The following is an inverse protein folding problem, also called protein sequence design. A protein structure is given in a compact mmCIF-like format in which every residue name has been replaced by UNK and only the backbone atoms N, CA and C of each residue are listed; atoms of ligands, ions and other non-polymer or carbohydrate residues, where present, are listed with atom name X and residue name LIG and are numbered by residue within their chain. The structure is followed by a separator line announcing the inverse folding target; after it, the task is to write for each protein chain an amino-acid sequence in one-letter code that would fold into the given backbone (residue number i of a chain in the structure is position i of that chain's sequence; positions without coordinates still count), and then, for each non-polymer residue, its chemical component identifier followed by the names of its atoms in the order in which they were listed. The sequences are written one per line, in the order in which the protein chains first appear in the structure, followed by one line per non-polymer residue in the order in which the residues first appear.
data_IF_825293995762
#
_entry.id   IF_825293995762
#
_cell.length_a   1.000
_cell.length_b   1.000
_cell.length_c   1.000
_cell.angle_alpha   90.00
_cell.angle_beta   90.00
_cell.angle_gamma   90.00
#
_symmetry.space_group_name_H-M   'P 1'
#
loop_
_entity.id
_entity.type
_entity.pdbx_description
1 polymer ?
#
# COMPACT_ATOMS: atom_id res chain seq x y z
N UNK A 1 9.55 31.95 27.34
CA UNK A 1 10.05 31.04 26.42
C UNK A 1 11.42 31.75 25.49
N UNK A 2 12.39 31.08 25.16
CA UNK A 2 12.79 31.40 24.50
C UNK A 2 13.01 30.63 23.28
N UNK A 3 13.19 31.67 22.15
CA UNK A 3 13.12 31.35 20.71
C UNK A 3 14.29 31.49 20.08
N UNK A 4 14.62 30.55 19.52
CA UNK A 4 15.47 30.87 18.18
C UNK A 4 15.15 30.74 16.93
N UNK A 5 15.03 32.00 16.38
CA UNK A 5 14.72 32.40 15.33
C UNK A 5 16.11 32.18 14.01
N UNK A 6 16.37 31.34 13.10
CA UNK A 6 17.07 30.99 12.14
C UNK A 6 16.52 30.45 10.70
N UNK A 7 15.59 31.81 10.67
CA UNK A 7 14.78 31.61 8.98
C UNK A 7 15.76 31.25 8.15
N UNK A 8 16.29 30.47 7.42
CA UNK A 8 16.75 29.70 6.54
C UNK A 8 18.40 29.08 6.21
N UNK A 9 18.69 29.14 7.93
CA UNK A 9 20.10 27.97 8.09
C UNK A 9 19.42 26.51 8.56
N UNK A 10 19.66 25.53 7.88
CA UNK A 10 19.52 24.38 8.23
C UNK A 10 20.65 24.34 9.39
N UNK A 11 20.51 23.38 10.49
CA UNK A 11 21.03 23.37 11.75
C UNK A 11 21.71 22.04 11.95
N UNK A 12 23.56 21.74 11.31
CA UNK A 12 23.89 20.90 11.68
C UNK A 12 23.99 20.50 13.18
N UNK A 13 23.78 18.97 14.41
CA UNK A 13 24.43 18.58 15.11
C UNK A 13 26.01 17.70 15.01
N UNK A 14 27.00 17.99 15.12
CA UNK A 14 28.07 17.34 14.79
C UNK A 14 28.36 16.46 16.25
N UNK A 15 28.06 16.45 17.43
CA UNK A 15 28.22 16.42 18.42
C UNK A 15 27.02 16.59 19.60
N UNK A 16 27.08 15.53 20.26
CA UNK A 16 26.18 16.09 22.03
C UNK A 16 26.42 17.74 22.15
N UNK A 17 27.83 18.85 22.04
CA UNK A 17 27.46 19.76 23.05
C UNK A 17 26.94 20.48 21.70
N UNK A 18 26.91 20.39 20.54
CA UNK A 18 25.81 21.11 19.50
C UNK A 18 24.28 20.89 19.47
N UNK A 19 23.93 19.97 20.55
CA UNK A 19 22.53 19.87 20.98
C UNK A 19 22.66 20.02 22.02
N UNK A 20 23.02 20.24 22.61
CA UNK A 20 22.77 21.32 24.37
C UNK A 20 23.21 22.48 23.73
N UNK A 21 23.28 23.27 23.20
CA UNK A 21 23.83 24.25 22.55
C UNK A 21 22.11 24.57 22.22
N UNK A 22 20.73 23.62 21.97
CA UNK A 22 19.71 24.09 21.64
C UNK A 22 18.64 23.78 22.99
N UNK A 23 19.23 22.87 24.42
CA UNK A 23 18.36 22.81 25.61
C UNK A 23 17.72 23.94 26.16
N UNK A 24 18.41 25.11 25.89
CA UNK A 24 17.40 26.58 26.50
C UNK A 24 16.40 26.95 25.82
N UNK A 25 16.28 26.33 24.65
CA UNK A 25 15.17 27.15 23.49
C UNK A 25 13.99 25.68 23.99
N UNK A 26 12.87 26.14 23.62
CA UNK A 26 11.64 25.90 23.72
C UNK A 26 11.41 25.43 22.10
N UNK A 27 12.03 26.34 20.86
CA UNK A 27 11.18 26.07 19.75
C UNK A 27 12.40 26.71 18.93
N UNK A 28 12.58 25.50 18.09
CA UNK A 28 13.97 25.49 16.88
C UNK A 28 12.82 26.25 15.48
N UNK A 29 13.68 27.19 14.83
CA UNK A 29 12.70 27.31 13.66
C UNK A 29 13.93 26.82 12.57
N UNK A 30 13.41 26.18 11.57
CA UNK A 30 14.16 25.70 10.55
C UNK A 30 14.07 24.72 11.36
N UNK A 31 14.96 23.87 10.26
CA UNK A 31 15.26 22.40 10.08
C UNK A 31 16.78 22.06 10.87
N UNK A 32 16.60 21.07 11.86
CA UNK A 32 17.87 20.39 12.45
C UNK A 32 18.30 19.12 11.63
N UNK A 33 19.28 18.77 11.58
CA UNK A 33 20.12 17.75 10.49
C UNK A 33 21.44 17.87 12.12
N UNK A 34 21.43 16.13 11.67
CA UNK A 34 22.19 15.23 13.14
C UNK A 34 23.32 15.25 11.42
N UNK A 35 24.67 14.70 11.84
CA UNK A 35 25.74 14.58 11.22
C UNK A 35 25.47 13.31 10.62
N UNK A 36 25.78 12.77 9.61
CA UNK A 36 26.41 11.42 9.23
C UNK A 36 27.26 10.84 9.77
N UNK A 37 28.01 11.52 9.92
CA UNK A 37 29.21 10.77 11.16
C UNK A 37 29.11 10.95 12.59
N UNK A 38 28.02 11.20 13.05
CA UNK A 38 27.63 11.16 14.38
C UNK A 38 28.28 9.48 15.15
N UNK A 39 28.24 9.77 16.04
CA UNK A 39 28.63 8.24 16.70
C UNK A 39 27.75 8.52 18.31
N UNK A 40 27.23 7.12 18.28
CA UNK A 40 26.79 7.12 19.96
C UNK A 40 25.45 7.53 20.10
N UNK A 41 24.95 8.01 21.00
CA UNK A 41 23.54 8.86 21.38
C UNK A 41 23.74 10.30 21.46
N UNK A 42 22.42 10.90 21.17
CA UNK A 42 22.47 11.71 21.24
C UNK A 42 21.15 12.12 21.64
N UNK A 43 20.79 13.36 22.64
CA UNK A 43 19.87 13.79 23.53
C UNK A 43 19.41 15.01 22.85
N UNK A 44 18.08 15.31 22.45
CA UNK A 44 17.77 16.59 22.16
C UNK A 44 16.88 17.24 23.39
N UNK A 45 17.75 17.34 24.20
CA UNK A 45 16.98 18.03 25.53
C UNK A 45 16.03 19.50 25.72
N UNK A 46 14.87 19.78 26.47
CA UNK A 46 14.67 20.91 26.52
C UNK A 46 14.01 21.58 25.13
N UNK A 47 13.81 21.14 23.85
CA UNK A 47 13.24 20.96 22.67
C UNK A 47 11.97 20.61 22.92
N UNK A 48 10.87 21.67 22.74
CA UNK A 48 9.67 21.10 22.68
C UNK A 48 8.88 20.91 20.95
N UNK A 49 9.60 21.98 20.27
CA UNK A 49 9.61 22.04 19.11
C UNK A 49 10.25 22.18 18.02
N UNK A 50 10.23 21.56 16.90
CA UNK A 50 11.36 22.23 15.61
C UNK A 50 9.82 22.36 14.35
N UNK A 51 10.21 23.72 14.01
CA UNK A 51 9.16 24.21 12.89
C UNK A 51 9.32 23.72 11.69
N UNK A 52 10.70 23.13 11.43
CA UNK A 52 10.93 22.55 9.80
C UNK A 52 11.16 20.70 10.35
N UNK A 53 12.25 20.39 9.88
CA UNK A 53 12.36 18.84 9.79
C UNK A 53 13.43 18.35 10.72
N UNK A 54 13.56 17.39 10.94
CA UNK A 54 14.60 16.67 11.57
C UNK A 54 14.83 15.68 11.08
N UNK A 55 16.16 15.66 10.49
CA UNK A 55 17.01 14.23 9.75
C UNK A 55 18.77 14.04 10.29
N UNK A 56 18.90 13.37 9.94
CA UNK A 56 20.05 12.05 10.39
C UNK A 56 20.34 11.18 8.79
N UNK A 57 20.89 11.38 7.91
CA UNK A 57 21.63 10.40 7.27
C UNK A 57 22.60 9.92 7.14
N UNK A 58 23.38 8.47 7.15
CA UNK A 58 24.06 8.31 7.05
C UNK A 58 25.16 7.55 8.32
N UNK A 59 24.79 8.09 9.34
CA UNK A 59 25.48 7.80 10.37
C UNK A 59 25.66 6.57 11.37
N UNK A 60 26.37 5.70 10.54
CA UNK A 60 26.35 4.01 10.81
C UNK A 60 26.93 3.76 11.77
N UNK A 61 27.23 4.53 13.00
CA UNK A 61 27.86 4.61 14.48
C UNK A 61 26.70 4.91 15.46
N UNK A 62 25.66 5.89 14.90
CA UNK A 62 24.67 6.47 15.82
C UNK A 62 23.71 5.16 16.43
N UNK A 63 23.79 5.10 17.76
CA UNK A 63 23.02 3.66 18.47
C UNK A 63 21.66 4.38 19.37
N UNK A 64 21.64 5.56 19.56
CA UNK A 64 20.81 6.09 19.96
C UNK A 64 20.18 7.67 19.58
N UNK A 65 19.01 7.80 19.37
CA UNK A 65 18.21 9.67 18.90
C UNK A 65 16.74 9.78 20.41
N UNK A 66 17.29 10.28 20.96
CA UNK A 66 15.87 10.65 22.01
C UNK A 66 15.67 12.09 21.99
N UNK A 67 14.08 12.65 22.48
CA UNK A 67 13.95 14.20 22.52
C UNK A 67 12.44 13.73 23.67
N UNK A 68 13.04 13.71 24.95
CA UNK A 68 11.64 13.40 25.67
C UNK A 68 11.13 14.60 26.21
N UNK A 69 11.33 16.18 25.78
CA UNK A 69 10.19 16.85 25.52
C UNK A 69 9.52 17.12 24.25
N UNK A 70 10.34 16.83 23.29
CA UNK A 70 9.53 17.35 21.70
C UNK A 70 8.62 17.00 21.59
N UNK A 71 7.25 17.57 21.28
CA UNK A 71 6.22 17.02 20.61
C UNK A 71 5.57 17.10 19.50
N UNK A 72 6.38 18.05 18.83
CA UNK A 72 6.14 18.21 17.32
C UNK A 72 7.03 18.71 16.33
N UNK A 73 7.34 18.28 15.17
CA UNK A 73 7.97 18.56 14.25
C UNK A 73 7.24 19.03 12.81
N UNK A 74 7.63 19.94 12.67
CA UNK A 74 6.86 21.01 11.16
C UNK A 74 6.92 20.20 9.94
N UNK A 75 7.88 19.56 9.78
CA UNK A 75 8.01 18.71 8.53
C UNK A 75 8.39 17.87 8.99
N UNK A 76 9.37 16.32 7.80
CA UNK A 76 9.90 15.52 7.56
C UNK A 76 10.88 15.38 9.30
N UNK A 77 10.43 14.15 9.58
CA UNK A 77 11.08 12.91 10.77
C UNK A 77 12.07 12.09 10.04
N UNK A 78 13.25 12.39 9.42
CA UNK A 78 14.10 11.36 8.19
C UNK A 78 15.24 10.87 9.11
N UNK A 79 15.13 9.53 8.67
CA UNK A 79 16.25 8.58 9.49
C UNK A 79 16.37 7.51 8.46
N UNK A 80 18.03 7.72 7.97
CA UNK A 80 18.28 6.82 6.71
C UNK A 80 19.57 6.34 7.03
N UNK A 81 20.01 5.44 6.64
CA UNK A 81 20.70 4.46 7.07
C UNK A 81 21.95 4.20 8.26
N UNK A 82 20.73 4.34 9.21
CA UNK A 82 21.19 4.16 11.04
C UNK A 82 20.98 3.17 11.24
N UNK A 83 22.17 2.14 10.63
CA UNK A 83 22.85 0.98 11.14
C UNK A 83 22.77 -0.08 11.96
N UNK A 84 23.27 0.85 13.22
CA UNK A 84 23.41 0.50 14.26
C UNK A 84 22.39 0.95 15.58
N UNK A 85 21.67 2.02 14.97
CA UNK A 85 20.47 2.81 15.79
C UNK A 85 19.45 1.75 16.53
N UNK A 86 19.30 1.46 17.89
CA UNK A 86 18.68 0.69 18.20
C UNK A 86 17.58 1.24 19.05
N UNK A 87 17.95 2.40 19.48
CA UNK A 87 16.99 3.11 20.68
C UNK A 87 16.20 4.46 20.02
N UNK A 88 15.73 4.63 19.87
CA UNK A 88 14.66 6.30 19.02
C UNK A 88 13.60 6.27 20.17
N UNK A 89 13.96 7.52 21.14
CA UNK A 89 12.73 7.64 22.03
C UNK A 89 12.35 8.74 21.89
N UNK A 90 11.04 9.63 21.87
CA UNK A 90 9.95 10.23 21.46
C UNK A 90 9.05 10.68 22.17
N UNK A 91 8.98 10.48 23.67
CA UNK A 91 8.15 10.02 24.46
C UNK A 91 6.92 11.32 24.36
N UNK A 92 7.02 12.74 23.65
CA UNK A 92 6.00 13.56 24.11
C UNK A 92 5.68 13.62 22.15
N UNK A 93 6.37 13.25 21.92
CA UNK A 93 5.86 13.00 20.32
C UNK A 93 4.70 12.80 19.63
N UNK A 94 4.09 14.03 19.27
CA UNK A 94 2.36 13.58 18.59
C UNK A 94 2.30 14.32 17.34
N UNK A 95 3.28 14.96 17.42
CA UNK A 95 3.07 15.79 15.83
C UNK A 95 3.83 15.53 14.55
N UNK A 96 3.83 15.18 13.81
CA UNK A 96 5.15 15.29 12.43
C UNK A 96 4.32 15.50 11.37
N UNK A 97 4.84 16.50 10.47
CA UNK A 97 4.58 16.46 9.02
C UNK A 97 4.30 15.25 8.31
N UNK A 98 5.92 14.75 8.41
CA UNK A 98 5.53 13.21 7.81
C UNK A 98 6.77 12.59 8.55
N UNK A 99 7.03 10.60 8.33
CA UNK A 99 8.05 10.28 8.84
C UNK A 99 8.47 9.54 7.99
N UNK A 100 9.57 8.99 7.47
CA UNK A 100 10.33 8.92 6.52
C UNK A 100 11.90 7.88 7.54
N UNK A 101 11.61 6.65 7.62
CA UNK A 101 12.59 5.55 8.49
C UNK A 101 12.51 4.65 7.31
N UNK A 102 14.26 4.76 6.88
CA UNK A 102 14.48 3.84 5.89
C UNK A 102 15.98 3.42 5.83
N UNK A 103 16.38 2.06 6.18
CA UNK A 103 17.55 0.98 6.49
C UNK A 103 17.75 1.40 8.03
N UNK A 104 17.40 1.11 8.34
CA UNK A 104 17.03 1.38 10.14
C UNK A 104 16.75 -0.61 11.00
N UNK A 105 17.99 -1.37 10.35
CA UNK A 105 18.15 -2.76 10.59
C UNK A 105 18.00 -3.32 12.22
N UNK A 106 18.83 -2.08 13.01
CA UNK A 106 18.77 -2.80 14.23
C UNK A 106 17.39 -2.17 15.23
N UNK A 107 16.62 -1.24 14.74
CA UNK A 107 15.60 -0.15 15.57
C UNK A 107 13.94 -1.42 15.39
N UNK A 108 13.94 -1.97 16.73
CA UNK A 108 13.18 -3.17 16.89
C UNK A 108 11.81 -2.31 17.42
N UNK A 109 11.56 -1.41 17.91
CA UNK A 109 10.39 -0.97 18.37
C UNK A 109 10.57 0.90 18.70
N UNK A 110 9.46 1.60 18.22
CA UNK A 110 9.47 3.47 18.51
C UNK A 110 9.23 3.25 19.49
N UNK A 111 9.79 4.15 20.76
CA UNK A 111 9.10 4.64 22.13
C UNK A 111 8.82 5.97 21.95
N UNK A 112 7.58 5.95 21.09
CA UNK A 112 6.57 7.20 21.01
C UNK A 112 5.18 7.18 22.18
N UNK A 113 5.86 7.18 23.38
CA UNK A 113 5.28 6.97 24.71
C UNK A 113 3.83 7.10 24.47
N UNK A 114 3.50 9.19 23.96
CA UNK A 114 2.15 9.54 23.91
C UNK A 114 1.63 9.06 22.69
N UNK A 115 1.95 8.69 21.58
CA UNK A 115 2.05 8.58 20.38
C UNK A 115 1.71 8.97 19.29
N UNK A 116 1.91 9.29 17.87
CA UNK A 116 1.85 9.86 17.29
C UNK A 116 0.57 9.84 16.53
N UNK A 117 -0.06 11.54 17.08
CA UNK A 117 -1.58 11.21 16.32
C UNK A 117 -2.07 12.20 15.25
N UNK A 118 -0.80 12.84 14.46
CA UNK A 118 -0.75 13.32 13.18
C UNK A 118 0.15 12.86 12.22
N UNK A 119 0.55 13.30 11.20
CA UNK A 119 1.57 13.14 10.15
C UNK A 119 0.35 13.35 9.14
N UNK A 120 0.98 13.25 8.10
CA UNK A 120 0.81 13.44 6.33
C UNK A 120 1.03 12.73 6.14
N UNK A 121 2.14 12.02 6.29
CA UNK A 121 2.94 10.55 5.36
C UNK A 121 3.34 9.67 6.36
N UNK A 122 3.64 8.36 6.54
CA UNK A 122 4.51 7.34 6.87
C UNK A 122 4.79 6.63 5.92
N UNK A 123 6.13 6.33 6.25
CA UNK A 123 6.77 5.63 5.09
C UNK A 123 8.13 5.08 6.24
N UNK A 124 8.15 3.97 5.80
CA UNK A 124 8.58 3.05 6.86
C UNK A 124 9.41 1.67 6.13
N UNK A 125 10.79 1.92 5.48
CA UNK A 125 11.19 0.93 4.55
C UNK A 125 12.59 0.02 5.54
N UNK A 126 12.13 -1.14 5.30
CA UNK A 126 13.88 -1.80 6.09
C UNK A 126 14.21 -1.62 6.98
N UNK A 127 13.87 -1.67 8.09
CA UNK A 127 13.86 -1.49 9.10
C UNK A 127 13.57 -3.07 9.95
N UNK A 128 14.09 -3.00 11.50
CA UNK A 128 14.10 -3.97 12.21
C UNK A 128 12.64 -4.01 12.78
N UNK A 129 11.81 -3.23 12.68
CA UNK A 129 11.09 -2.91 13.72
C UNK A 129 9.74 -4.43 13.61
N UNK A 130 9.54 -4.62 15.16
CA UNK A 130 8.30 -5.75 15.49
C UNK A 130 7.03 -5.36 15.07
N UNK A 131 6.62 -4.18 15.12
CA UNK A 131 5.19 -3.45 15.73
C UNK A 131 5.29 -2.08 15.22
N UNK A 132 4.17 -1.08 14.41
CA UNK A 132 4.43 -0.21 14.63
C UNK A 132 3.41 1.07 15.88
N UNK A 133 3.60 -0.01 17.06
CA UNK A 133 3.37 1.18 18.31
C UNK A 133 3.76 1.98 18.65
N UNK A 134 3.45 3.22 19.12
CA UNK A 134 3.61 4.59 18.65
C UNK A 134 2.93 4.80 17.56
N UNK A 135 2.67 4.25 16.59
CA UNK A 135 2.04 5.21 15.42
C UNK A 135 0.37 5.04 15.70
N UNK A 136 -0.53 6.36 16.25
CA UNK A 136 -1.82 6.46 16.91
C UNK A 136 -2.50 7.27 15.58
N UNK A 137 -2.26 7.32 14.27
CA UNK A 137 -2.90 8.07 13.71
C UNK A 137 -4.56 8.36 13.52
N UNK A 138 -5.43 9.31 13.09
CA UNK A 138 -6.52 8.97 13.61
C UNK A 138 -6.44 9.25 11.35
N UNK A 139 -6.10 10.35 11.12
CA UNK A 139 -6.21 10.11 9.63
C UNK A 139 -4.34 10.15 9.06
N UNK A 140 -4.24 9.86 7.72
CA UNK A 140 -3.11 9.76 6.78
C UNK A 140 -2.92 10.13 5.52
N UNK A 141 -1.89 10.96 5.23
CA UNK A 141 -1.97 11.12 3.57
C UNK A 141 -1.46 9.49 3.15
N UNK A 142 -0.43 9.66 2.96
CA UNK A 142 -0.13 7.97 2.90
C UNK A 142 0.73 7.13 3.71
N UNK A 143 0.51 5.85 3.85
CA UNK A 143 0.98 4.86 4.83
C UNK A 143 1.49 3.88 3.75
N UNK A 144 3.29 3.88 3.92
CA UNK A 144 3.74 2.66 2.80
C UNK A 144 5.20 1.95 3.65
N UNK A 145 4.56 0.44 4.00
CA UNK A 145 5.52 0.09 4.80
C UNK A 145 6.10 -1.02 3.67
N UNK A 146 7.19 -1.23 3.88
CA UNK A 146 7.98 -1.96 2.83
C UNK A 146 9.19 -3.07 3.55
N UNK A 147 9.66 -3.86 3.32
CA UNK A 147 10.64 -4.71 3.41
C UNK A 147 10.88 -4.70 5.30
N UNK A 148 9.60 -4.41 6.16
CA UNK A 148 10.10 -5.19 7.23
C UNK A 148 9.70 -6.16 7.68
N UNK A 149 10.85 -6.82 7.48
CA UNK A 149 10.71 -8.27 7.77
C UNK A 149 10.89 -8.77 9.37
N UNK A 150 10.86 -8.06 9.84
CA UNK A 150 10.52 -8.85 11.29
C UNK A 150 8.97 -7.72 12.05
N UNK A 151 8.52 -7.19 10.74
CA UNK A 151 7.19 -6.80 11.65
C UNK A 151 6.13 -8.20 11.31
N UNK A 152 5.57 -8.32 12.33
CA UNK A 152 4.38 -9.36 12.42
C UNK A 152 3.08 -8.48 12.44
N UNK A 153 2.97 -7.74 12.93
CA UNK A 153 1.49 -6.99 13.27
C UNK A 153 0.85 -5.71 12.99
N UNK A 154 0.65 -5.46 12.30
CA UNK A 154 0.02 -3.53 12.08
C UNK A 154 -1.71 -3.53 12.76
N UNK A 155 -1.21 -2.99 13.85
CA UNK A 155 -2.82 -2.83 14.37
C UNK A 155 -3.12 -0.79 14.28
N UNK A 156 -3.51 -0.41 13.66
CA UNK A 156 -3.54 0.91 13.47
C UNK A 156 -4.92 1.62 13.70
N UNK A 157 -5.21 1.05 15.23
CA UNK A 157 -6.80 1.02 15.71
C UNK A 157 -7.85 2.62 15.34
N UNK A 158 -7.17 3.55 15.45
CA UNK A 158 -7.13 4.99 15.19
C UNK A 158 -7.73 5.25 14.36
N UNK A 159 -7.47 4.65 12.98
CA UNK A 159 -7.24 5.00 11.79
C UNK A 159 -8.59 5.18 11.28
N UNK A 160 -9.20 5.88 10.81
CA UNK A 160 -10.69 6.72 10.21
C UNK A 160 -10.84 7.00 8.79
N UNK A 161 -9.10 7.66 8.21
CA UNK A 161 -9.30 7.91 6.92
C UNK A 161 -7.91 7.70 6.11
N UNK A 162 -7.75 7.73 4.89
CA UNK A 162 -6.47 7.84 4.57
C UNK A 162 -6.47 8.31 2.97
N UNK A 163 -6.12 9.17 2.52
CA UNK A 163 -6.48 10.49 1.75
C UNK A 163 -5.37 9.99 0.37
N UNK A 164 -4.47 9.36 0.69
CA UNK A 164 -3.37 8.76 -0.40
C UNK A 164 -2.80 7.21 -0.37
N UNK A 165 -1.75 6.53 -0.91
CA UNK A 165 -1.43 5.36 -0.87
C UNK A 165 -1.79 4.75 0.85
N UNK A 166 -2.23 3.71 0.47
CA UNK A 166 -1.87 2.53 1.68
C UNK A 166 -1.18 1.53 1.27
N UNK A 167 -0.10 1.08 1.44
CA UNK A 167 0.92 0.13 0.55
C UNK A 167 1.82 -0.71 1.81
N UNK A 168 1.24 -2.24 1.71
CA UNK A 168 2.14 -3.16 2.38
C UNK A 168 3.14 -4.12 1.64
N UNK A 169 3.99 -4.04 1.38
CA UNK A 169 4.71 -5.32 0.55
C UNK A 169 6.28 -5.26 0.79
N UNK A 170 7.05 -6.57 0.57
CA UNK A 170 7.82 -7.24 1.21
C UNK A 170 8.22 -7.35 2.23
N UNK A 171 7.33 -7.47 3.74
CA UNK A 171 7.52 -7.37 4.92
C UNK A 171 7.55 -8.80 5.02
N UNK A 172 7.71 -9.29 6.85
CA UNK A 172 7.82 -10.68 7.29
C UNK A 172 6.58 -11.27 6.76
N UNK A 173 6.93 -12.79 6.33
CA UNK A 173 6.03 -13.56 5.42
C UNK A 173 5.49 -13.93 6.94
N UNK A 174 3.89 -13.94 7.05
CA UNK A 174 2.99 -13.88 8.14
C UNK A 174 2.31 -12.28 8.72
N UNK A 175 2.56 -11.62 8.22
CA UNK A 175 2.06 -10.27 8.19
C UNK A 175 0.53 -9.85 8.46
N UNK A 176 0.10 -9.88 9.65
CA UNK A 176 -1.22 -9.24 9.84
C UNK A 176 -1.74 -7.96 10.07
N UNK A 177 -2.46 -7.36 9.13
CA UNK A 177 -2.89 -6.15 9.22
C UNK A 177 -4.61 -6.08 9.26
N UNK A 178 -4.50 -5.05 10.57
CA UNK A 178 -5.96 -4.47 10.67
C UNK A 178 -6.48 -3.04 11.22
N UNK A 179 -7.10 -2.60 10.23
CA UNK A 179 -7.73 -1.28 10.19
C UNK A 179 -8.74 -1.20 11.02
N UNK A 180 -9.63 -1.93 11.94
CA UNK A 180 -10.93 -1.88 12.56
C UNK A 180 -11.69 -0.54 12.49
N UNK A 181 -11.68 0.90 12.20
CA UNK A 181 -11.99 1.80 12.11
C UNK A 181 -12.00 2.47 10.60
N UNK A 182 -11.12 2.09 10.21
CA UNK A 182 -11.18 2.67 8.65
C UNK A 182 -12.16 2.44 8.12
N UNK A 183 -12.80 3.67 7.71
CA UNK A 183 -14.02 3.95 6.48
C UNK A 183 -13.71 3.87 5.69
N UNK A 184 -13.07 4.85 5.24
CA UNK A 184 -12.75 5.53 3.66
C UNK A 184 -11.26 5.93 3.52
N UNK A 185 -11.14 5.55 1.93
CA UNK A 185 -9.08 5.82 1.57
C UNK A 185 -9.42 5.95 0.13
N UNK A 186 -8.16 5.85 -0.28
CA UNK A 186 -8.23 6.17 -1.66
C UNK A 186 -7.42 5.34 -2.53
N UNK A 187 -6.11 4.60 -2.39
CA UNK A 187 -5.57 3.39 -2.66
C UNK A 187 -5.57 2.60 -1.40
N UNK A 188 -5.49 1.09 -1.45
CA UNK A 188 -5.01 -0.12 -0.88
C UNK A 188 -4.30 -1.24 -1.74
N UNK A 189 -3.15 -1.58 -1.03
CA UNK A 189 -2.30 -2.70 -1.99
C UNK A 189 -1.17 -3.48 -0.82
N UNK A 190 -1.78 -4.83 -1.16
CA UNK A 190 -1.36 -5.74 -0.09
C UNK A 190 -0.44 -6.65 -0.57
N UNK A 191 0.75 -7.09 -0.81
CA UNK A 191 1.66 -8.26 -1.08
C UNK A 191 2.51 -8.75 0.14
N UNK A 192 2.08 -10.46 -0.37
CA UNK A 192 2.60 -10.84 0.29
C UNK A 192 2.16 -11.31 2.14
N UNK A 193 0.94 -10.72 2.75
CA UNK A 193 0.66 -10.49 4.06
C UNK A 193 -0.19 -12.14 4.06
N UNK A 194 -0.55 -12.06 5.21
CA UNK A 194 -1.57 -13.64 5.77
C UNK A 194 -2.45 -12.65 6.23
N UNK A 195 -3.08 -11.65 6.61
CA UNK A 195 -4.33 -11.28 7.03
C UNK A 195 -4.68 -9.83 6.85
N UNK A 196 -5.93 -9.75 6.43
CA UNK A 196 -6.17 -8.53 6.14
C UNK A 196 -7.46 -7.73 6.75
N UNK A 197 -8.06 -7.09 7.82
CA UNK A 197 -9.19 -7.00 8.54
C UNK A 197 -9.22 -5.26 7.91
N UNK A 198 -10.57 -5.08 7.29
CA UNK A 198 -11.23 -4.07 7.15
C UNK A 198 -12.62 -3.79 7.52
N UNK A 199 -13.45 -4.37 8.55
CA UNK A 199 -14.64 -4.59 9.02
C UNK A 199 -15.09 -2.91 8.69
N UNK A 200 -14.97 -1.99 8.78
CA UNK A 200 -15.28 -0.64 8.98
C UNK A 200 -15.54 0.14 7.74
N UNK A 201 -14.66 -0.53 6.45
CA UNK A 201 -14.16 0.46 5.01
C UNK A 201 -16.00 0.13 4.18
N UNK A 202 -16.51 1.06 3.86
CA UNK A 202 -17.49 1.85 3.36
C UNK A 202 -17.15 1.97 1.81
N UNK A 203 -15.84 3.06 1.68
CA UNK A 203 -15.99 3.41 0.32
C UNK A 203 -13.72 3.71 -0.15
N UNK A 204 -13.57 3.32 -1.18
CA UNK A 204 -12.26 3.17 -1.77
C UNK A 204 -12.54 4.31 -2.91
N UNK A 205 -11.92 5.11 -2.68
CA UNK A 205 -12.16 6.33 -4.37
C UNK A 205 -10.99 6.12 -5.75
N UNK A 206 -9.87 4.94 -5.10
CA UNK A 206 -8.88 4.14 -5.79
C UNK A 206 -8.99 2.69 -5.74
N UNK A 207 -7.71 2.48 -6.11
CA UNK A 207 -7.51 0.58 -6.23
C UNK A 207 -7.37 -0.21 -4.59
N UNK A 208 -8.35 -1.06 -4.66
CA UNK A 208 -8.16 -2.06 -3.80
C UNK A 208 -7.38 -3.47 -4.28
N UNK A 209 -6.52 -3.67 -4.33
CA UNK A 209 -5.53 -5.25 -4.61
C UNK A 209 -4.47 -5.75 -3.92
N UNK A 210 -4.73 -6.91 -4.13
CA UNK A 210 -4.09 -7.77 -3.37
C UNK A 210 -3.21 -8.87 -4.25
N UNK A 211 -1.91 -9.13 -4.35
CA UNK A 211 -1.02 -9.62 -5.14
C UNK A 211 -0.07 -10.91 -3.98
N UNK A 212 -0.07 -11.70 -4.59
CA UNK A 212 0.68 -13.03 -3.55
C UNK A 212 0.35 -13.26 -2.18
N UNK A 213 -0.82 -12.90 -1.80
CA UNK A 213 -1.14 -13.09 -0.32
C UNK A 213 -1.29 -14.21 0.16
N UNK A 214 -1.24 -14.81 1.55
CA UNK A 214 -1.50 -15.92 2.20
C UNK A 214 -3.03 -16.22 2.90
N UNK A 215 -3.45 -15.49 2.82
CA UNK A 215 -4.95 -15.93 3.81
C UNK A 215 -5.60 -16.66 2.60
N UNK A 216 -6.74 -17.37 3.71
CA UNK A 216 -7.76 -17.94 3.21
C UNK A 216 -9.05 -17.09 2.87
N UNK A 217 -8.97 -15.97 3.68
CA UNK A 217 -10.49 -15.19 2.99
C UNK A 217 -9.97 -13.79 2.95
N UNK A 218 -10.72 -13.22 2.55
CA UNK A 218 -10.59 -12.14 2.72
C UNK A 218 -12.37 -11.44 3.03
N UNK A 219 -12.84 -10.43 3.82
CA UNK A 219 -13.82 -9.88 4.20
C UNK A 219 -13.77 -7.91 4.01
N UNK A 220 -14.57 -7.38 3.04
CA UNK A 220 -14.96 -5.84 3.62
C UNK A 220 -16.82 -5.99 3.45
N UNK A 221 -17.38 -6.61 4.61
CA UNK A 221 -18.07 -6.12 4.99
C UNK A 221 -19.64 -4.86 4.59
N UNK A 222 -18.91 -3.90 4.99
CA UNK A 222 -19.38 -2.58 4.60
C UNK A 222 -18.96 -1.76 2.90
N UNK A 223 -18.06 -2.23 2.16
CA UNK A 223 -17.70 -1.86 1.21
C UNK A 223 -18.57 -1.73 -0.15
N UNK A 224 -19.19 -0.70 -0.33
CA UNK A 224 -20.04 -0.36 -0.99
C UNK A 224 -19.30 0.09 -2.81
N UNK A 225 -18.18 0.32 -2.68
CA UNK A 225 -17.75 1.12 -4.06
C UNK A 225 -16.53 1.27 -3.56
N UNK A 226 -15.74 0.89 -5.04
CA UNK A 226 -13.98 0.92 -5.28
C UNK A 226 -13.93 1.66 -6.88
N UNK A 227 -12.63 1.80 -6.89
CA UNK A 227 -12.07 1.98 -8.28
C UNK A 227 -11.68 0.64 -8.87
N UNK A 228 -10.42 -0.12 -8.71
CA UNK A 228 -10.52 -1.16 -9.41
C UNK A 228 -10.22 -2.23 -8.25
N UNK A 229 -10.72 -3.20 -8.25
CA UNK A 229 -10.42 -4.41 -7.56
C UNK A 229 -10.08 -5.59 -8.32
N UNK A 230 -8.51 -5.92 -7.06
CA UNK A 230 -7.93 -6.46 -7.94
C UNK A 230 -7.59 -8.31 -6.54
N UNK A 231 -7.61 -9.03 -7.49
CA UNK A 231 -6.94 -10.44 -6.34
C UNK A 231 -6.26 -11.16 -7.96
N UNK A 232 -4.79 -10.79 -7.29
CA UNK A 232 -3.73 -11.83 -8.24
C UNK A 232 -2.70 -12.77 -7.42
N UNK A 233 -2.70 -14.05 -7.78
CA UNK A 233 -1.78 -14.80 -7.41
C UNK A 233 -1.82 -14.82 -5.53
N UNK A 234 -3.60 -14.90 -5.53
CA UNK A 234 -3.64 -15.59 -3.45
C UNK A 234 -3.65 -16.78 -3.73
N UNK A 235 -2.88 -17.58 -3.56
CA UNK A 235 -3.18 -19.19 -4.05
C UNK A 235 -3.35 -20.01 -2.90
N UNK A 236 -3.69 -19.35 -1.92
CA UNK A 236 -4.48 -19.79 -0.22
C UNK A 236 -5.90 -19.39 -0.49
N UNK A 237 -6.63 -18.04 -1.31
CA UNK A 237 -7.45 -17.85 -1.07
C UNK A 237 -8.86 -18.71 -1.92
N UNK A 238 -9.68 -18.68 -0.49
CA UNK A 238 -11.01 -19.79 -1.02
C UNK A 238 -11.81 -18.63 -1.31
N UNK A 239 -12.39 -18.00 -0.28
CA UNK A 239 -13.51 -17.07 -0.33
C UNK A 239 -13.38 -15.43 -0.29
N UNK A 240 -13.89 -14.92 -0.88
CA UNK A 240 -14.22 -13.32 -1.19
C UNK A 240 -15.82 -13.09 -0.17
N UNK A 241 -15.82 -11.86 0.86
CA UNK A 241 -17.07 -11.83 0.88
C UNK A 241 -16.96 -10.28 1.15
N UNK A 242 -18.08 -10.04 0.21
CA UNK A 242 -18.58 -8.41 -0.24
C UNK A 242 -19.87 -8.00 -0.45
N UNK A 243 -21.04 -8.44 0.81
CA UNK A 243 -21.94 -8.50 0.87
C UNK A 243 -23.04 -7.21 0.14
N UNK A 244 -22.51 -6.25 0.43
CA UNK A 244 -22.60 -4.88 0.00
C UNK A 244 -22.39 -4.07 -1.02
N UNK A 245 -21.05 -4.83 -1.85
CA UNK A 245 -20.46 -4.09 -2.94
C UNK A 245 -21.64 -3.50 -4.12
N UNK A 246 -21.38 -2.97 -4.70
CA UNK A 246 -22.45 -1.85 -5.49
C UNK A 246 -22.12 -1.89 -6.59
N UNK A 247 -20.57 -1.01 -6.63
CA UNK A 247 -20.15 -0.50 -8.13
C UNK A 247 -18.01 -0.70 -7.98
N UNK A 248 -17.85 -0.95 -8.97
CA UNK A 248 -16.21 -1.32 -9.21
C UNK A 248 -16.15 0.21 -10.09
N UNK A 249 -15.67 1.43 -10.09
CA UNK A 249 -15.71 2.37 -10.84
C UNK A 249 -14.21 1.86 -12.04
N UNK A 250 -13.79 0.88 -12.03
CA UNK A 250 -12.70 0.75 -12.87
C UNK A 250 -12.87 -0.47 -13.06
N UNK A 251 -12.03 -1.45 -13.20
CA UNK A 251 -11.78 -2.92 -13.75
C UNK A 251 -11.91 -3.96 -12.26
N UNK A 252 -11.95 -5.15 -12.59
CA UNK A 252 -12.53 -6.17 -11.42
C UNK A 252 -11.90 -7.59 -12.47
N UNK A 253 -10.49 -7.62 -11.34
CA UNK A 253 -9.42 -8.77 -11.94
C UNK A 253 -10.04 -9.78 -10.64
N UNK A 254 -9.95 -11.13 -11.04
CA UNK A 254 -9.59 -12.25 -10.38
C UNK A 254 -8.97 -13.54 -11.11
N UNK A 255 -7.21 -13.62 -11.07
CA UNK A 255 -6.55 -14.20 -11.36
C UNK A 255 -5.68 -15.04 -10.33
N UNK A 256 -5.39 -16.16 -10.57
CA UNK A 256 -4.08 -17.42 -10.40
C UNK A 256 -4.29 -17.16 -8.73
N UNK A 257 -5.52 -17.66 -8.19
CA UNK A 257 -6.28 -17.84 -7.28
C UNK A 257 -7.43 -19.09 -7.24
N UNK A 258 -6.61 -20.36 -7.25
CA UNK A 258 -6.95 -21.67 -7.65
C UNK A 258 -7.74 -22.18 -6.67
N UNK A 259 -7.62 -21.49 -5.51
CA UNK A 259 -8.71 -22.22 -4.56
C UNK A 259 -10.26 -21.75 -4.46
N UNK A 260 -9.83 -20.60 -5.59
CA UNK A 260 -11.47 -19.51 -5.21
C UNK A 260 -12.10 -20.50 -6.40
N UNK A 261 -13.22 -21.27 -5.76
CA UNK A 261 -14.37 -21.98 -6.76
C UNK A 261 -15.53 -21.21 -6.95
N UNK A 262 -15.92 -20.48 -5.77
CA UNK A 262 -17.35 -19.74 -6.11
C UNK A 262 -16.80 -18.08 -6.01
N UNK A 263 -16.91 -17.57 -6.90
CA UNK A 263 -17.26 -16.22 -7.33
C UNK A 263 -18.97 -15.69 -6.73
N UNK A 264 -18.63 -14.44 -5.63
CA UNK A 264 -20.13 -14.47 -5.30
C UNK A 264 -20.35 -12.80 -5.07
N UNK A 265 -20.78 -12.30 -5.57
CA UNK A 265 -21.04 -10.73 -5.77
C UNK A 265 -22.38 -10.50 -5.74
N UNK A 266 -23.17 -10.59 -5.01
CA UNK A 266 -24.76 -10.71 -4.80
C UNK A 266 -25.67 -8.82 -4.79
N UNK A 267 -24.48 -8.33 -4.66
CA UNK A 267 -25.66 -6.55 -4.72
C UNK A 267 -24.41 -5.78 -6.12
N UNK A 268 -23.61 -6.69 -6.71
CA UNK A 268 -22.58 -5.72 -7.85
C UNK A 268 -23.41 -5.70 -8.95
N UNK A 269 -23.72 -4.41 -8.95
CA UNK A 269 -24.51 -3.52 -10.12
C UNK A 269 -23.98 -3.23 -11.18
N UNK A 270 -22.76 -2.62 -11.41
CA UNK A 270 -22.17 -1.75 -11.91
C UNK A 270 -19.99 -1.83 -12.16
N UNK A 271 -19.76 -2.17 -13.23
CA UNK A 271 -18.24 -2.44 -13.29
C UNK A 271 -18.11 -1.30 -14.63
N UNK A 272 -17.68 -0.26 -13.98
CA UNK A 272 -17.03 0.58 -15.60
C UNK A 272 -15.92 0.20 -16.48
N UNK A 273 -14.75 -0.47 -16.23
CA UNK A 273 -14.11 -1.33 -16.48
C UNK A 273 -14.61 -2.12 -16.71
N UNK A 274 -13.30 -3.45 -17.18
CA UNK A 274 -13.72 -4.59 -17.88
C UNK A 274 -14.02 -5.68 -16.66
N UNK A 275 -14.21 -6.69 -16.40
CA UNK A 275 -14.74 -7.75 -15.65
C UNK A 275 -13.35 -9.11 -16.36
N UNK A 276 -12.42 -9.37 -15.30
CA UNK A 276 -11.56 -10.45 -15.98
C UNK A 276 -11.22 -11.58 -14.87
N UNK A 277 -11.99 -12.55 -14.73
CA UNK A 277 -11.83 -13.48 -13.88
C UNK A 277 -10.87 -15.38 -14.87
N UNK A 278 -10.74 -15.30 -13.77
CA UNK A 278 -9.69 -16.75 -14.66
C UNK A 278 -9.10 -17.65 -13.59
N UNK A 279 -9.64 -18.71 -13.45
CA UNK A 279 -9.26 -19.61 -12.11
C UNK A 279 -9.90 -21.09 -12.06
N UNK A 280 -10.38 -21.68 -10.92
CA UNK A 280 -10.96 -22.95 -10.89
C UNK A 280 -12.56 -22.83 -10.34
N UNK A 281 -13.44 -21.97 -11.47
CA UNK A 281 -14.36 -21.33 -10.69
C UNK A 281 -15.64 -22.15 -11.20
N UNK A 282 -16.58 -23.04 -10.41
CA UNK A 282 -17.23 -24.05 -10.15
C UNK A 282 -18.86 -23.04 -10.49
N UNK A 283 -18.94 -22.02 -9.69
CA UNK A 283 -20.01 -21.02 -9.48
C UNK A 283 -19.48 -19.53 -9.82
N UNK A 284 -20.50 -18.80 -10.02
CA UNK A 284 -20.48 -17.47 -10.15
C UNK A 284 -21.70 -16.87 -10.13
N UNK A 285 -22.04 -16.05 -9.23
CA UNK A 285 -23.43 -15.14 -8.59
C UNK A 285 -22.82 -13.67 -8.92
N UNK A 286 -23.51 -13.23 -10.18
CA UNK A 286 -23.59 -12.06 -10.39
C UNK A 286 -24.95 -11.42 -10.71
N UNK A 287 -26.11 -11.95 -9.86
CA UNK A 287 -26.94 -11.66 -10.13
C UNK A 287 -27.70 -10.01 -10.62
N UNK A 288 -27.19 -9.50 -9.42
CA UNK A 288 -27.24 -8.37 -9.46
C UNK A 288 -27.07 -7.28 -10.73
N UNK A 289 -26.27 -7.84 -11.39
CA UNK A 289 -25.31 -7.26 -12.62
C UNK A 289 -25.93 -6.43 -13.64
N UNK A 290 -26.19 -5.34 -14.17
CA UNK A 290 -26.55 -4.42 -14.45
C UNK A 290 -25.69 -3.33 -15.66
N UNK A 291 -24.45 -3.37 -15.72
CA UNK A 291 -23.56 -2.86 -16.29
C UNK A 291 -22.06 -3.34 -16.15
N UNK A 292 -21.72 -4.14 -17.19
CA UNK A 292 -20.07 -3.95 -17.50
C UNK A 292 -19.61 -2.87 -18.64
N UNK A 293 -19.16 -2.15 -18.85
CA UNK A 293 -19.07 -1.23 -19.97
C UNK A 293 -17.74 -1.73 -20.63
N UNK A 294 -16.82 -1.84 -20.31
CA UNK A 294 -15.73 -3.08 -21.12
C UNK A 294 -15.19 -4.14 -20.97
N UNK A 295 -14.82 -4.82 -21.24
CA UNK A 295 -14.85 -6.43 -22.07
C UNK A 295 -15.26 -7.53 -20.71
N UNK A 296 -15.70 -8.47 -20.59
CA UNK A 296 -16.15 -9.09 -19.82
C UNK A 296 -15.55 -11.06 -20.17
N UNK A 297 -14.31 -11.33 -19.38
CA UNK A 297 -13.70 -12.64 -19.71
C UNK A 297 -14.35 -12.97 -18.17
N UNK A 298 -14.69 -14.30 -18.36
CA UNK A 298 -14.43 -15.35 -17.63
C UNK A 298 -14.10 -17.25 -18.24
N UNK A 299 -12.92 -17.45 -17.23
CA UNK A 299 -12.33 -18.53 -17.88
C UNK A 299 -12.16 -19.45 -16.90
N UNK A 300 -12.57 -20.58 -17.00
CA UNK A 300 -12.78 -21.70 -15.77
C UNK A 300 -11.92 -22.78 -16.09
N UNK A 301 -11.37 -23.63 -14.83
CA UNK A 301 -10.68 -24.94 -15.34
C UNK A 301 -12.21 -25.48 -14.59
N UNK A 302 -12.73 -25.37 -14.09
CA UNK A 302 -13.91 -25.99 -13.38
C UNK A 302 -14.92 -25.92 -14.25
N UNK A 303 -16.31 -26.57 -13.83
CA UNK A 303 -17.97 -26.55 -14.47
C UNK A 303 -18.30 -25.21 -14.70
N UNK A 304 -17.97 -24.15 -14.91
CA UNK A 304 -18.83 -22.69 -14.54
C UNK A 304 -19.90 -22.72 -15.97
N UNK A 305 -21.16 -22.43 -15.78
CA UNK A 305 -22.19 -22.33 -16.47
C UNK A 305 -22.11 -20.99 -17.64
N UNK A 306 -21.58 -20.59 -18.69
CA UNK A 306 -21.75 -19.69 -19.42
C UNK A 306 -23.09 -18.89 -19.58
N UNK A 307 -23.80 -19.73 -19.74
CA UNK A 307 -25.77 -19.56 -20.15
C UNK A 307 -25.80 -18.08 -19.81
N UNK A 308 -25.55 -17.91 -18.22
CA UNK A 308 -26.18 -15.97 -17.96
C UNK A 308 -25.11 -14.96 -18.24
N UNK A 309 -24.37 -15.41 -19.08
CA UNK A 309 -22.60 -14.33 -18.76
C UNK A 309 -23.31 -14.13 -20.62
N UNK A 310 -23.38 -15.55 -21.45
CA UNK A 310 -24.14 -15.06 -22.98
C UNK A 310 -24.83 -14.31 -23.04
N UNK A 311 -25.90 -14.19 -21.84
CA UNK A 311 -27.69 -13.14 -22.14
C UNK A 311 -27.21 -12.37 -21.52
N UNK A 312 -26.42 -11.79 -20.75
CA UNK A 312 -26.41 -10.85 -20.53
C UNK A 312 -25.01 -9.84 -21.51
N UNK A 313 -24.55 -10.40 -22.31
CA UNK A 313 -23.87 -9.37 -23.62
C UNK A 313 -25.02 -9.78 -25.42
N UNK A 314 -26.11 -10.66 -24.50
CA UNK A 314 -26.99 -10.39 -26.09
C UNK A 314 -27.37 -8.54 -25.63
N UNK A 315 -27.61 -8.26 -27.31
CA UNK A 315 -27.75 -6.97 -27.64
C UNK A 315 -27.01 -6.32 -26.74
N UNK A 316 -25.92 -6.32 -26.55
CA UNK A 316 -25.14 -5.64 -25.37
C UNK A 316 -25.95 -4.58 -24.57
N UNK A 317 -26.85 -5.34 -23.71
CA UNK A 317 -27.67 -5.00 -22.88
C UNK A 317 -27.06 -4.86 -21.40
N UNK A 318 -26.28 -5.66 -20.84
CA UNK A 318 -25.38 -5.30 -19.44
C UNK A 318 -23.82 -5.49 -19.97
N UNK A 319 -23.54 -6.44 -20.95
CA UNK A 319 -22.28 -6.24 -21.31
C UNK A 319 -21.80 -5.50 -22.52
N UNK A 320 -21.13 -4.86 -22.57
CA UNK A 320 -21.50 -3.32 -23.60
C UNK A 320 -19.80 -3.44 -24.63
N UNK A 321 -18.94 -4.69 -23.91
CA UNK A 321 -17.34 -4.82 -24.64
C UNK A 321 -18.01 -6.57 -24.92
N UNK A 322 -16.86 -6.97 -25.38
CA UNK A 322 -16.78 -8.57 -25.82
C UNK A 322 -16.69 -9.23 -24.23
N UNK A 323 -17.52 -10.31 -24.87
CA UNK A 323 -17.90 -11.47 -23.67
C UNK A 323 -17.34 -12.21 -24.28
N UNK A 324 -16.16 -13.29 -23.36
CA UNK A 324 -15.41 -14.71 -23.34
C UNK A 324 -16.13 -15.33 -21.98
N UNK A 325 -16.58 -16.28 -22.16
CA UNK A 325 -16.43 -17.27 -21.53
C UNK A 325 -16.45 -18.46 -21.72
N UNK A 326 -15.36 -19.27 -21.18
CA UNK A 326 -14.99 -20.40 -21.68
C UNK A 326 -15.08 -21.15 -19.84
N UNK A 327 -15.07 -22.79 -20.19
CA UNK A 327 -15.20 -24.06 -19.11
C UNK A 327 -14.82 -24.87 -19.36
N UNK A 328 -13.87 -25.70 -18.58
CA UNK A 328 -13.25 -26.87 -18.64
C UNK A 328 -11.79 -26.76 -19.25
N UNK A 329 -11.37 -25.30 -19.48
CA UNK A 329 -10.37 -25.55 -20.77
C UNK A 329 -9.43 -24.59 -19.25
N UNK A 330 -8.11 -24.86 -19.37
CA UNK A 330 -6.89 -24.19 -18.86
C UNK A 330 -6.92 -22.77 -19.79
N UNK A 331 -7.54 -21.35 -18.59
CA UNK A 331 -7.17 -20.17 -18.56
C UNK A 331 -5.97 -19.98 -19.83
N UNK A 332 -5.99 -18.95 -21.11
CA UNK A 332 -5.08 -18.58 -22.01
C UNK A 332 -4.34 -17.51 -21.29
N UNK A 333 -3.04 -17.70 -20.88
CA UNK A 333 -2.54 -16.58 -20.62
C UNK A 333 -2.51 -15.59 -21.66
N UNK A 334 -3.27 -14.70 -21.47
CA UNK A 334 -2.92 -13.54 -21.97
C UNK A 334 -1.37 -12.77 -22.06
N UNK A 335 -0.67 -13.48 -22.67
CA UNK A 335 0.76 -13.12 -22.93
C UNK A 335 0.23 -11.86 -23.60
N UNK A 336 0.82 -10.65 -23.32
CA UNK A 336 0.65 -9.06 -24.01
C UNK A 336 0.56 -9.19 -25.36
N UNK A 337 -0.70 -9.48 -26.12
CA UNK A 337 -0.38 -9.42 -27.88
C UNK A 337 -1.93 -8.72 -27.59
N UNK A 338 -1.61 -7.12 -27.98
CA UNK A 338 -2.18 -6.41 -28.43
C UNK A 338 -2.91 -6.78 -29.56
N UNK A 339 -4.02 -7.00 -29.30
CA UNK A 339 -4.30 -7.27 -31.10
C UNK A 339 -4.76 -5.83 -31.55
N UNK A 340 -3.64 -5.63 -32.48
CA UNK A 340 -3.22 -4.71 -33.76
C UNK A 340 -4.05 -5.30 -34.95
N UNK A 341 -5.29 -5.23 -35.60
CA UNK A 341 -5.66 -5.25 -36.80
C UNK A 341 -5.12 -4.33 -37.49
N UNK A 342 -4.28 -4.29 -38.59
CA UNK A 342 -3.82 -3.77 -39.50
C UNK A 342 -2.75 -4.70 -40.55
N UNK A 343 -3.31 -4.93 -41.92
CA UNK A 343 -2.75 -4.79 -42.85
C UNK A 343 -1.13 -5.32 -42.94
N UNK A 344 -0.94 -6.41 -43.58
CA UNK A 344 0.35 -6.64 -44.62
C UNK A 344 1.35 -5.41 -44.61
N UNK A 345 2.66 -5.82 -44.81
CA UNK A 345 3.61 -4.72 -44.46
C UNK A 345 5.24 -5.82 -43.97
N UNK A 346 5.71 -6.63 -45.10
CA UNK A 346 6.85 -7.21 -44.71
C UNK A 346 8.03 -6.01 -44.06
N UNK A 347 9.02 -6.34 -43.41
CA UNK A 347 10.31 -5.82 -43.02
C UNK A 347 10.62 -6.80 -42.26
N UNK A 348 11.97 -7.42 -42.06
CA UNK A 348 13.06 -8.29 -41.30
C UNK A 348 13.44 -7.23 -40.47
N UNK A 349 14.06 -7.30 -39.61
CA UNK A 349 15.51 -6.85 -38.43
C UNK A 349 15.20 -7.87 -37.05
N UNK A 350 16.41 -8.35 -36.99
CA UNK A 350 16.78 -8.55 -35.93
C UNK A 350 17.54 -8.23 -34.75
N UNK A 351 17.01 -7.84 -34.06
CA UNK A 351 17.41 -7.22 -32.59
C UNK A 351 17.68 -8.23 -31.37
N UNK A 352 18.71 -8.75 -30.65
CA UNK A 352 18.76 -9.11 -29.30
C UNK A 352 18.71 -8.12 -28.82
N UNK A 353 18.18 -8.10 -27.63
CA UNK A 353 18.26 -7.14 -26.27
C UNK A 353 17.55 -8.22 -24.78
N UNK A 354 18.97 -8.19 -24.54
CA UNK A 354 18.67 -8.96 -22.88
C UNK A 354 17.68 -7.98 -22.03
N UNK A 355 16.16 -8.87 -21.12
CA UNK A 355 15.65 -8.25 -20.66
C UNK A 355 16.27 -8.33 -19.56
N UNK A 356 16.51 -6.94 -19.00
CA UNK A 356 16.93 -7.03 -17.24
C UNK A 356 15.37 -7.25 -16.26
N UNK A 357 15.16 -8.06 -15.65
CA UNK A 357 14.00 -7.97 -14.13
C UNK A 357 13.62 -6.36 -14.03
N UNK A 358 12.00 -6.23 -14.09
CA UNK A 358 11.93 -4.78 -13.86
C UNK A 358 11.62 -5.07 -12.18
N UNK A 359 11.93 -4.39 -11.34
CA UNK A 359 11.58 -4.56 -10.15
C UNK A 359 9.81 -3.62 -9.84
N UNK A 360 9.44 -4.49 -9.51
CA UNK A 360 7.56 -4.22 -9.47
C UNK A 360 6.78 -3.56 -8.35
N UNK A 361 7.61 -3.23 -6.91
CA UNK A 361 8.11 -2.36 -6.23
C UNK A 361 7.67 -1.02 -6.08
N UNK A 362 7.70 0.03 -7.26
CA UNK A 362 7.54 1.37 -7.41
C UNK A 362 6.72 1.42 -8.66
N UNK A 363 5.18 0.98 -8.61
CA UNK A 363 4.53 1.56 -9.59
C UNK A 363 3.32 2.40 -8.88
N UNK A 364 3.26 3.45 -9.02
CA UNK A 364 2.24 4.26 -8.79
C UNK A 364 0.71 4.01 -9.25
N UNK A 365 -0.29 3.79 -8.70
CA UNK A 365 -1.58 3.28 -9.00
C UNK A 365 -2.30 4.04 -10.15
N UNK A 366 -1.87 3.41 -11.23
CA UNK A 366 -3.00 3.98 -12.11
C UNK A 366 -3.98 3.06 -12.45
N UNK A 367 -5.21 3.70 -13.14
CA UNK A 367 -6.58 3.21 -13.17
C UNK A 367 -6.70 1.83 -13.82
N UNK A 368 -7.04 0.74 -13.85
CA UNK A 368 -7.22 -0.65 -14.85
C UNK A 368 -7.60 -0.63 -16.51
N UNK A 369 -7.33 0.15 -17.03
CA UNK A 369 -7.28 1.18 -18.12
C UNK A 369 -5.98 1.29 -19.11
N UNK A 370 -5.79 1.70 -18.02
CA UNK A 370 -3.87 2.24 -17.73
C UNK A 370 -3.41 0.55 -16.84
N UNK A 371 -3.56 -0.49 -16.16
CA UNK A 371 -3.23 -1.70 -15.54
C UNK A 371 -3.30 -2.39 -16.46
N UNK A 372 -4.54 -2.65 -17.55
CA UNK A 372 -4.53 -3.94 -18.25
C UNK A 372 -3.57 -3.80 -19.21
N UNK A 373 -2.93 -2.35 -19.49
CA UNK A 373 -1.51 -2.24 -20.64
C UNK A 373 -0.61 -2.36 -20.03
N UNK A 374 -0.44 -1.80 -18.56
CA UNK A 374 0.81 -1.65 -17.64
C UNK A 374 1.35 -3.07 -17.40
N UNK A 375 0.44 -3.88 -17.06
CA UNK A 375 0.48 -5.28 -16.28
C UNK A 375 0.89 -6.19 -17.51
N UNK A 376 0.95 -5.63 -18.55
CA UNK A 376 1.16 -6.42 -20.15
C UNK A 376 2.68 -5.96 -20.41
N UNK A 377 3.01 -4.67 -19.94
CA UNK A 377 4.42 -3.70 -20.22
C UNK A 377 5.32 -4.35 -18.98
N UNK A 378 5.11 -4.76 -18.08
CA UNK A 378 5.46 -4.88 -16.61
C UNK A 378 5.43 -6.66 -16.37
N UNK A 379 4.49 -7.48 -16.77
CA UNK A 379 5.22 -8.66 -16.60
C UNK A 379 6.03 -9.24 -17.63
N UNK A 380 6.47 -8.28 -18.54
CA UNK A 380 7.61 -9.39 -19.96
C UNK A 380 8.69 -8.60 -19.05
#
# INVERSE_FOLDING_TARGET
MKTIDYRGDTRTSKNQSDADGYSSCSTLKGDVEISGTYSGDLQLNGVKQISGGLSCDGASNMTGLSASSLNSIGDTFKLTGLTTLTTLSFAALTKVGSIEFTALPQLQSLDFTKGVTEAGSVVITNTGLSSLNGISLETVGGFDITENTNLKTVNVNNLKNATALINFAGNMDGLEIEFPNLGTGQNMTFRNVSSVSVPSLEKLKGQLGFWGNKFQSFSAPNLTETSDLIFNDNSKLSNISMPVLKTVNGGFQIARSDKLNVIDFPKLETVTGAIDFSGEFNEAHLDSLKLVRGDFNMQSTGNISCTTFDNMAKNREVIKGTETCKTTSNPETRDGKSGSTTSTGKASATSTGAASALDVSSMPAMGLAAVFGALVQYAL
#
